data_IF_186910175639
#
_entry.id   IF_186910175639
#
_cell.length_a   1.000
_cell.length_b   1.000
_cell.length_c   1.000
_cell.angle_alpha   90.00
_cell.angle_beta   90.00
_cell.angle_gamma   90.00
#
_symmetry.space_group_name_H-M   'P 1'
#
loop_
_entity.id
_entity.type
_entity.pdbx_description
1 polymer ?
#
# COMPACT_ATOMS: atom_id res chain seq x y z
N UNK A 1 -1.39 -9.82 -1.74
CA UNK A 1 -0.92 -9.17 -3.16
C UNK A 1 -1.72 -9.22 -4.03
N UNK A 2 -2.11 -8.42 -4.71
CA UNK A 2 -2.14 -7.88 -6.56
C UNK A 2 -2.08 -8.29 -7.34
N UNK A 3 -3.25 -8.89 -7.88
CA UNK A 3 -3.15 -9.55 -9.31
C UNK A 3 -3.83 -8.82 -10.02
N UNK A 4 -3.20 -8.33 -11.10
CA UNK A 4 -4.28 -7.64 -12.09
C UNK A 4 -4.93 -9.07 -13.17
N UNK A 5 -6.53 -8.60 -13.87
CA UNK A 5 -7.19 -9.43 -14.27
C UNK A 5 -6.30 -9.50 -15.23
N UNK A 6 -5.37 -8.67 -15.98
CA UNK A 6 -4.81 -8.66 -17.43
C UNK A 6 -3.37 -8.13 -17.20
N UNK A 7 -2.43 -9.00 -17.34
CA UNK A 7 -1.42 -8.49 -17.50
C UNK A 7 -0.48 -7.08 -18.43
N UNK A 8 -0.17 -6.38 -17.75
CA UNK A 8 0.37 -5.41 -18.56
C UNK A 8 1.62 -5.95 -19.45
N UNK A 9 1.66 -4.93 -20.66
CA UNK A 9 3.06 -5.24 -21.59
C UNK A 9 4.18 -4.98 -21.10
N UNK A 10 4.41 -4.00 -20.00
CA UNK A 10 5.78 -3.80 -19.28
C UNK A 10 5.30 -3.40 -18.01
N UNK A 11 5.89 -3.28 -17.30
CA UNK A 11 5.95 -3.42 -15.77
C UNK A 11 5.69 -1.88 -15.20
N UNK A 12 4.51 -1.77 -14.85
CA UNK A 12 3.25 -1.06 -15.18
C UNK A 12 3.91 0.37 -13.65
N UNK A 13 3.61 1.65 -13.35
CA UNK A 13 3.88 2.34 -12.29
C UNK A 13 2.51 2.50 -11.32
N UNK A 14 2.63 2.42 -10.16
CA UNK A 14 1.85 1.87 -9.08
C UNK A 14 1.66 3.30 -8.31
N UNK A 15 0.39 3.72 -7.75
CA UNK A 15 0.03 4.90 -7.46
C UNK A 15 -1.06 4.40 -6.15
N UNK A 16 -0.62 4.81 -4.83
CA UNK A 16 -1.15 4.52 -3.64
C UNK A 16 -1.92 5.67 -2.98
N UNK A 17 -2.99 5.61 -2.36
CA UNK A 17 -3.60 6.46 -1.49
C UNK A 17 -4.17 5.62 -0.46
N UNK A 18 -4.30 6.23 0.84
CA UNK A 18 -4.32 5.90 2.37
C UNK A 18 -5.77 6.55 2.26
N UNK A 19 -6.58 5.79 2.51
CA UNK A 19 -8.19 6.86 2.37
C UNK A 19 -8.75 6.73 3.61
N UNK A 20 -8.31 5.26 4.59
CA UNK A 20 -8.95 5.64 6.21
C UNK A 20 -7.48 4.87 7.17
N UNK A 21 -6.85 5.47 8.21
CA UNK A 21 -6.50 4.58 9.19
C UNK A 21 -7.05 5.55 10.51
N UNK A 22 -7.32 3.80 11.19
CA UNK A 22 -7.29 3.46 12.18
C UNK A 22 -6.05 3.53 13.45
N UNK A 23 -5.75 4.10 14.33
CA UNK A 23 -4.87 4.30 15.26
C UNK A 23 -4.91 4.77 16.45
N UNK A 24 -4.12 4.13 17.47
CA UNK A 24 -4.31 4.44 18.91
C UNK A 24 -3.88 5.92 18.75
N UNK A 25 -4.59 6.91 19.59
CA UNK A 25 -4.48 8.02 19.48
C UNK A 25 -4.12 8.63 20.97
N UNK A 26 -3.16 7.42 21.59
CA UNK A 26 -2.56 7.75 22.98
C UNK A 26 -1.50 8.03 22.16
N UNK A 27 -0.72 7.29 21.09
CA UNK A 27 0.43 6.90 20.29
C UNK A 27 1.05 8.03 19.13
N UNK A 28 1.76 8.63 18.82
CA UNK A 28 2.00 9.16 17.36
C UNK A 28 2.04 8.34 16.40
N UNK A 29 1.33 8.71 15.58
CA UNK A 29 1.29 7.88 14.08
C UNK A 29 2.62 7.92 13.29
N UNK A 30 3.25 7.04 12.83
CA UNK A 30 4.14 6.66 11.87
C UNK A 30 3.90 5.00 11.80
N UNK A 31 3.51 5.86 10.05
CA UNK A 31 3.53 5.04 9.35
C UNK A 31 4.04 4.54 7.58
N UNK A 32 4.50 3.88 6.99
CA UNK A 32 4.27 4.14 5.35
C UNK A 32 4.03 2.72 4.62
N UNK A 33 3.47 3.36 3.38
CA UNK A 33 3.25 2.56 2.91
C UNK A 33 3.77 2.06 1.47
N UNK A 34 3.90 1.39 0.95
CA UNK A 34 4.65 1.15 -0.20
C UNK A 34 4.20 0.14 -1.17
N UNK A 35 4.32 -0.09 -2.21
CA UNK A 35 3.87 -1.30 -3.24
C UNK A 35 5.60 -1.26 -3.85
N UNK A 36 5.50 -2.50 -3.60
CA UNK A 36 6.78 -3.85 -3.64
C UNK A 36 6.18 -4.54 -4.45
N UNK A 37 7.94 -5.72 -4.87
CA UNK A 37 7.44 -6.58 -6.32
C UNK A 37 6.55 -6.39 -7.21
N UNK A 38 6.89 -4.82 -8.11
CA UNK A 38 5.56 -4.92 -8.79
C UNK A 38 6.55 -5.37 -10.22
N UNK A 39 5.22 -6.19 -10.74
CA UNK A 39 5.52 -7.08 -12.01
C UNK A 39 4.39 -6.54 -13.13
N UNK A 40 4.68 -7.28 -13.93
CA UNK A 40 3.47 -7.20 -15.21
C UNK A 40 2.28 -7.79 -14.66
N UNK A 41 2.55 -8.75 -13.76
CA UNK A 41 1.25 -9.17 -13.07
C UNK A 41 0.21 -8.71 -12.15
N UNK A 42 1.11 -8.16 -11.15
CA UNK A 42 0.86 -7.77 -9.79
C UNK A 42 1.73 -7.33 -9.09
N UNK A 43 1.51 -6.95 -7.81
CA UNK A 43 2.06 -6.46 -6.72
C UNK A 43 2.16 -6.47 -5.65
N UNK A 44 2.79 -5.88 -4.69
CA UNK A 44 2.20 -6.36 -3.36
C UNK A 44 2.59 -5.19 -2.17
N UNK A 45 0.85 -4.45 -1.69
CA UNK A 45 1.12 -3.74 -0.67
C UNK A 45 1.84 -3.76 0.70
N UNK A 46 3.01 -3.19 1.51
CA UNK A 46 3.54 -3.54 1.97
C UNK A 46 2.99 -2.16 3.42
N UNK A 47 2.52 -2.68 4.27
CA UNK A 47 2.62 -1.22 5.36
C UNK A 47 3.27 -1.53 6.57
N UNK A 48 3.81 -0.36 6.52
CA UNK A 48 5.34 -0.74 7.96
C UNK A 48 4.48 0.87 8.87
N UNK A 49 5.10 0.41 10.27
CA UNK A 49 4.71 1.05 11.89
C UNK A 49 6.30 1.03 12.11
N UNK A 50 6.72 1.83 12.83
CA UNK A 50 7.62 2.16 14.22
C UNK A 50 7.51 2.49 15.38
N UNK A 51 8.48 2.94 16.15
CA UNK A 51 8.54 3.51 17.32
C UNK A 51 7.46 3.04 18.20
N UNK A 52 6.67 3.95 18.75
CA UNK A 52 5.46 3.72 19.36
C UNK A 52 4.15 3.93 18.87
N UNK A 53 3.84 3.46 17.42
CA UNK A 53 2.36 3.73 16.72
C UNK A 53 2.05 3.02 16.88
N UNK A 54 0.73 2.93 16.79
CA UNK A 54 -0.22 1.45 17.13
C UNK A 54 -1.36 1.66 15.99
N UNK A 55 -1.04 0.97 14.90
CA UNK A 55 -2.00 1.00 13.75
C UNK A 55 -3.20 0.15 14.35
N UNK A 56 -4.41 -0.17 13.92
CA UNK A 56 -5.40 -0.78 13.92
C UNK A 56 -5.77 -1.17 12.82
N UNK A 57 -6.26 -0.21 12.07
CA UNK A 57 -6.33 -0.62 10.71
C UNK A 57 -5.94 0.51 9.95
N UNK A 58 -6.16 -0.07 8.44
CA UNK A 58 -5.73 0.94 7.31
C UNK A 58 -5.71 0.95 5.78
N UNK A 59 -6.82 1.42 5.21
CA UNK A 59 -7.23 0.69 4.05
C UNK A 59 -7.09 1.97 3.14
N UNK A 60 -7.27 2.15 1.65
CA UNK A 60 -6.47 2.43 0.42
C UNK A 60 -6.83 2.14 -0.33
N UNK A 61 -6.64 3.06 -1.93
CA UNK A 61 -6.65 2.84 -3.22
C UNK A 61 -5.79 2.39 -3.76
N UNK A 62 -5.38 2.11 -4.96
CA UNK A 62 -3.99 2.30 -6.03
C UNK A 62 -4.79 2.44 -7.25
N UNK A 63 -3.72 2.84 -8.26
CA UNK A 63 -3.91 3.02 -9.23
C UNK A 63 -2.71 2.44 -10.20
N UNK A 64 -2.46 1.47 -11.25
CA UNK A 64 -1.91 0.87 -12.05
C UNK A 64 -1.47 1.48 -13.57
N UNK A 65 -0.65 2.16 -14.34
CA UNK A 65 -0.60 2.48 -15.23
C UNK A 65 0.76 2.74 -15.98
N UNK A 66 0.55 2.00 -17.01
CA UNK A 66 1.60 2.09 -18.32
C UNK A 66 2.54 3.43 -18.45
#
# INVERSE_FOLDING_TARGET
>A
DIDFETPFKEKPQIFLSVAQIDADKESNLRYNVEAISISRDGFTIKVRTWSDSKLFSISGYWVATD
#
